data_IF_559686262774
#
_entry.id   IF_559686262774
#
_cell.length_a   1.000
_cell.length_b   1.000
_cell.length_c   1.000
_cell.angle_alpha   90.00
_cell.angle_beta   90.00
_cell.angle_gamma   90.00
#
_symmetry.space_group_name_H-M   'P 1'
#
loop_
_entity.id
_entity.type
_entity.pdbx_description
1 polymer ?
#
# COMPACT_ATOMS: atom_id res chain seq x y z
N UNK A 1 -37.25 19.24 -21.81
CA UNK A 1 -36.94 18.90 -23.80
C UNK A 1 -35.31 19.35 -23.49
N UNK A 2 -34.45 18.83 -23.46
CA UNK A 2 -33.05 19.34 -23.78
C UNK A 2 -32.79 19.70 -24.96
N UNK A 3 -31.99 20.95 -25.80
CA UNK A 3 -32.00 21.54 -26.88
C UNK A 3 -31.35 20.65 -27.92
N UNK A 4 -32.63 19.99 -29.19
CA UNK A 4 -32.34 19.54 -29.96
C UNK A 4 -31.19 19.77 -31.31
N UNK A 5 -30.64 20.86 -30.84
CA UNK A 5 -29.48 21.61 -31.91
C UNK A 5 -27.83 21.18 -31.86
N UNK A 6 -27.84 21.25 -30.67
CA UNK A 6 -26.08 20.92 -30.46
C UNK A 6 -25.21 19.78 -29.59
N UNK A 7 -26.27 18.96 -29.06
CA UNK A 7 -25.68 17.70 -28.41
C UNK A 7 -25.31 16.49 -29.38
N UNK A 8 -23.70 16.03 -29.38
CA UNK A 8 -23.92 14.95 -30.39
C UNK A 8 -24.91 13.82 -29.66
N UNK A 9 -25.22 13.49 -28.54
CA UNK A 9 -26.34 12.72 -28.20
C UNK A 9 -27.25 13.06 -27.33
N UNK A 10 -28.68 12.19 -26.98
CA UNK A 10 -29.41 11.98 -25.58
C UNK A 10 -30.11 11.10 -25.74
N UNK A 11 -30.16 10.80 -24.32
CA UNK A 11 -31.28 10.06 -24.35
C UNK A 11 -32.43 10.40 -22.56
N UNK A 12 -33.83 9.98 -23.00
CA UNK A 12 -34.57 9.93 -21.94
C UNK A 12 -34.69 9.12 -20.70
N UNK A 13 -34.41 9.70 -19.45
CA UNK A 13 -34.77 9.24 -17.91
C UNK A 13 -35.92 8.30 -18.24
N UNK A 14 -36.11 6.88 -17.58
CA UNK A 14 -37.59 6.44 -16.65
C UNK A 14 -38.43 6.78 -16.61
N UNK A 15 -39.46 6.35 -17.25
CA UNK A 15 -40.81 7.47 -16.92
C UNK A 15 -42.04 6.86 -17.75
N UNK A 16 -43.01 6.89 -17.12
CA UNK A 16 -44.14 6.70 -17.95
C UNK A 16 -44.48 6.85 -19.37
N UNK A 17 -43.69 7.79 -20.08
CA UNK A 17 -43.57 8.24 -21.21
C UNK A 17 -43.26 7.26 -22.25
N UNK A 18 -44.34 7.05 -23.70
CA UNK A 18 -43.94 6.29 -24.50
C UNK A 18 -42.10 6.12 -25.14
N UNK A 19 -41.59 7.34 -24.72
CA UNK A 19 -40.08 7.37 -25.03
C UNK A 19 -38.78 7.03 -24.12
N UNK A 20 -39.69 6.24 -23.30
CA UNK A 20 -38.91 6.22 -21.62
C UNK A 20 -37.62 4.96 -22.09
N UNK A 21 -36.37 5.52 -21.90
CA UNK A 21 -35.50 4.69 -21.84
C UNK A 21 -34.57 4.75 -23.28
N UNK A 22 -35.09 5.45 -24.61
CA UNK A 22 -35.15 6.03 -25.45
C UNK A 22 -33.42 6.91 -25.32
N UNK A 23 -32.75 6.47 -27.03
CA UNK A 23 -31.50 6.92 -26.82
C UNK A 23 -31.13 7.36 -28.37
N UNK A 24 -30.45 8.45 -28.65
CA UNK A 24 -30.31 9.39 -29.83
C UNK A 24 -28.99 9.53 -29.70
N UNK A 25 -28.41 9.25 -31.19
CA UNK A 25 -27.07 9.21 -31.47
C UNK A 25 -26.81 9.65 -32.66
N UNK A 26 -26.23 11.04 -32.79
CA UNK A 26 -25.98 11.87 -33.94
C UNK A 26 -24.85 10.88 -35.16
N UNK A 27 -25.81 10.80 -35.71
CA UNK A 27 -24.43 10.06 -37.05
C UNK A 27 -23.63 10.73 -37.95
N UNK A 28 -23.70 12.19 -37.47
CA UNK A 28 -22.41 12.75 -37.79
C UNK A 28 -21.21 13.28 -37.02
N UNK A 29 -21.76 12.78 -35.92
CA UNK A 29 -20.76 13.13 -34.51
C UNK A 29 -20.33 11.25 -33.77
N UNK A 30 -21.22 10.84 -34.18
CA UNK A 30 -20.95 9.40 -33.53
C UNK A 30 -20.95 7.95 -33.83
N UNK A 31 -20.04 8.59 -35.05
CA UNK A 31 -19.71 6.99 -36.25
C UNK A 31 -18.90 5.97 -35.74
N UNK A 32 -17.63 6.26 -34.90
CA UNK A 32 -16.82 4.93 -34.40
C UNK A 32 -16.76 5.08 -32.67
N UNK A 33 -18.14 4.13 -32.32
CA UNK A 33 -17.53 4.21 -30.65
C UNK A 33 -16.84 2.90 -30.46
N UNK A 34 -15.52 3.70 -29.99
CA UNK A 34 -14.44 2.55 -29.72
C UNK A 34 -14.02 2.76 -27.90
N UNK A 35 -13.44 1.46 -27.25
CA UNK A 35 -13.54 1.84 -26.22
C UNK A 35 -12.59 2.63 -25.23
N UNK A 36 -12.82 3.83 -24.78
CA UNK A 36 -11.50 4.41 -24.75
C UNK A 36 -11.63 6.32 -25.40
N UNK A 37 -12.55 6.17 -26.34
CA UNK A 37 -12.76 7.75 -27.26
C UNK A 37 -14.11 8.32 -26.57
N UNK A 38 -14.04 9.22 -26.87
CA UNK A 38 -15.04 10.49 -26.64
C UNK A 38 -16.93 9.76 -27.45
N UNK A 39 -16.82 9.29 -28.10
CA UNK A 39 -18.17 8.54 -28.50
C UNK A 39 -18.43 7.32 -27.67
N UNK A 40 -17.41 6.46 -27.37
CA UNK A 40 -17.72 5.58 -26.59
C UNK A 40 -18.45 5.48 -25.18
N UNK A 41 -17.38 7.09 -24.36
CA UNK A 41 -17.78 7.63 -23.36
C UNK A 41 -19.58 8.26 -23.36
N UNK A 42 -19.87 9.04 -24.87
CA UNK A 42 -21.36 9.76 -24.99
C UNK A 42 -22.22 8.19 -25.13
N UNK A 43 -22.25 7.04 -25.78
CA UNK A 43 -22.61 5.86 -25.52
C UNK A 43 -22.86 5.81 -23.98
N UNK A 44 -21.81 5.49 -23.07
CA UNK A 44 -21.60 4.73 -21.92
C UNK A 44 -23.16 5.85 -20.97
N UNK A 45 -22.58 7.44 -20.84
CA UNK A 45 -23.40 8.64 -20.63
C UNK A 45 -24.87 8.41 -20.85
N UNK A 46 -25.24 8.18 -22.05
CA UNK A 46 -26.23 8.32 -22.42
C UNK A 46 -27.26 7.62 -21.94
N UNK A 47 -26.75 5.86 -22.23
CA UNK A 47 -27.29 4.70 -21.57
C UNK A 47 -27.04 4.73 -20.27
N UNK A 48 -27.15 5.73 -19.51
CA UNK A 48 -26.52 5.72 -17.81
C UNK A 48 -27.83 6.61 -17.84
N UNK A 49 -28.06 7.68 -18.77
CA UNK A 49 -29.90 8.38 -18.42
C UNK A 49 -30.94 7.14 -18.91
N UNK A 50 -30.59 6.65 -19.90
CA UNK A 50 -31.75 5.95 -20.11
C UNK A 50 -31.77 4.51 -18.80
N UNK A 51 -31.26 4.60 -18.52
CA UNK A 51 -31.40 3.16 -16.88
C UNK A 51 -31.44 4.44 -15.75
N UNK A 52 -31.75 5.63 -15.49
CA UNK A 52 -31.71 6.54 -14.42
C UNK A 52 -30.84 7.37 -13.89
N UNK A 53 -29.55 7.20 -14.01
CA UNK A 53 -28.43 8.01 -13.87
C UNK A 53 -28.19 9.69 -14.74
N UNK A 54 -28.61 10.50 -13.57
CA UNK A 54 -28.79 12.17 -13.89
C UNK A 54 -27.14 12.88 -14.18
N UNK A 55 -26.97 14.04 -14.70
CA UNK A 55 -25.79 14.71 -14.44
C UNK A 55 -25.53 14.86 -13.11
N UNK A 56 -24.36 14.83 -12.38
CA UNK A 56 -23.98 15.31 -11.20
C UNK A 56 -24.80 17.04 -10.90
N UNK A 57 -25.17 17.42 -11.40
CA UNK A 57 -25.17 18.81 -11.22
C UNK A 57 -26.85 18.79 -11.35
N UNK A 58 -27.36 18.06 -11.65
CA UNK A 58 -28.67 18.11 -11.99
C UNK A 58 -29.83 17.58 -10.94
N UNK A 59 -29.91 18.73 -10.06
CA UNK A 59 -30.76 19.08 -8.72
C UNK A 59 -31.03 19.89 -8.16
N UNK A 60 -31.16 19.74 -6.54
CA UNK A 60 -31.02 20.92 -5.65
C UNK A 60 -30.78 20.35 -4.48
N UNK A 61 -29.87 21.20 -3.46
CA UNK A 61 -29.76 20.85 -2.40
C UNK A 61 -28.57 19.42 -2.32
N UNK A 62 -28.95 18.78 -0.98
CA UNK A 62 -28.47 17.33 -1.18
C UNK A 62 -28.45 16.31 -2.46
N UNK A 63 -29.45 16.44 -2.95
CA UNK A 63 -29.71 15.72 -4.40
C UNK A 63 -28.37 16.12 -5.61
N UNK A 64 -27.44 16.81 -5.15
CA UNK A 64 -26.35 17.27 -6.43
C UNK A 64 -25.13 16.33 -5.92
N UNK A 65 -24.61 16.11 -6.41
CA UNK A 65 -22.74 15.35 -6.25
C UNK A 65 -22.45 16.21 -5.58
N UNK A 66 -21.41 15.75 -4.42
CA UNK A 66 -20.59 17.13 -3.86
C UNK A 66 -19.05 17.53 -5.03
N UNK A 67 -18.86 18.55 -5.31
CA UNK A 67 -18.29 19.33 -6.36
C UNK A 67 -16.77 18.36 -6.22
N UNK A 68 -16.41 17.58 -5.51
CA UNK A 68 -14.86 16.59 -5.33
C UNK A 68 -15.23 15.23 -5.86
N UNK A 69 -16.42 15.01 -6.40
CA UNK A 69 -16.65 13.73 -7.33
C UNK A 69 -17.18 13.74 -8.01
N UNK A 70 -17.76 15.45 -8.50
CA UNK A 70 -18.28 15.95 -9.76
C UNK A 70 -16.90 15.57 -10.92
N UNK A 71 -16.48 14.64 -11.83
CA UNK A 71 -15.44 14.04 -12.41
C UNK A 71 -15.50 13.07 -13.33
N UNK A 72 -15.26 12.64 -14.85
CA UNK A 72 -14.78 11.77 -15.42
C UNK A 72 -14.29 10.61 -14.48
N UNK A 73 -13.54 10.75 -13.57
CA UNK A 73 -12.77 9.60 -12.44
C UNK A 73 -13.79 8.75 -11.61
N UNK A 74 -14.77 9.61 -11.39
CA UNK A 74 -16.46 9.29 -10.42
C UNK A 74 -17.21 8.80 -11.13
N UNK A 75 -17.38 9.47 -12.55
CA UNK A 75 -18.76 8.94 -13.03
C UNK A 75 -18.32 9.64 -14.30
N UNK A 76 -19.02 8.50 -15.55
CA UNK A 76 -19.43 9.07 -16.62
C UNK A 76 -20.54 10.23 -17.25
N UNK A 77 -21.23 10.23 -16.04
CA UNK A 77 -22.24 11.59 -15.89
C UNK A 77 -21.61 13.06 -15.72
N UNK A 78 -20.76 12.52 -15.66
CA UNK A 78 -19.94 14.49 -15.57
C UNK A 78 -19.70 15.09 -16.90
N UNK A 79 -20.41 16.12 -16.95
CA UNK A 79 -19.37 17.03 -18.11
C UNK A 79 -17.99 17.68 -17.54
N UNK A 80 -17.28 17.04 -16.65
CA UNK A 80 -16.04 17.63 -15.90
C UNK A 80 -15.36 16.24 -16.21
N UNK A 81 -14.23 16.90 -17.23
CA UNK A 81 -12.93 16.03 -17.48
C UNK A 81 -12.26 15.59 -15.99
N UNK A 82 -11.96 16.73 -15.49
CA UNK A 82 -11.35 16.62 -13.66
C UNK A 82 -11.90 17.20 -13.22
N UNK A 83 -11.75 17.48 -12.00
CA UNK A 83 -12.49 18.14 -10.67
C UNK A 83 -12.47 19.46 -10.76
N UNK A 84 -13.12 20.39 -10.83
CA UNK A 84 -13.34 21.85 -11.31
C UNK A 84 -12.79 22.30 -12.58
N UNK A 85 -12.83 21.03 -13.70
CA UNK A 85 -13.20 21.84 -15.13
C UNK A 85 -14.83 22.24 -15.47
N UNK A 86 -14.38 23.30 -16.25
CA UNK A 86 -15.39 24.01 -17.00
C UNK A 86 -15.76 22.72 -18.45
N UNK A 87 -17.04 23.14 -18.83
CA UNK A 87 -17.84 22.47 -20.27
C UNK A 87 -17.85 21.17 -20.13
N UNK A 88 -17.91 20.51 -21.13
CA UNK A 88 -18.06 19.17 -22.05
C UNK A 88 -16.09 18.44 -21.49
N UNK A 89 -16.13 16.97 -20.81
CA UNK A 89 -14.86 17.21 -21.40
C UNK A 89 -13.92 16.93 -22.44
N UNK A 90 -12.61 17.49 -22.44
CA UNK A 90 -11.57 17.61 -23.49
C UNK A 90 -10.53 16.77 -23.37
N UNK A 91 -10.28 15.54 -23.06
CA UNK A 91 -9.28 14.50 -22.97
C UNK A 91 -8.71 14.51 -24.06
N UNK A 92 -7.22 13.68 -24.21
CA UNK A 92 -6.98 13.15 -25.55
C UNK A 92 -7.43 11.61 -26.02
N UNK A 93 -7.71 11.36 -27.56
CA UNK A 93 -8.25 10.56 -27.70
C UNK A 93 -8.85 9.57 -27.40
N UNK A 94 -8.15 8.60 -26.62
CA UNK A 94 -8.00 7.99 -26.02
C UNK A 94 -8.09 7.86 -24.20
N UNK A 95 -8.42 9.07 -23.94
CA UNK A 95 -8.49 9.01 -22.29
C UNK A 95 -9.71 8.89 -21.71
N UNK A 96 -10.91 8.90 -22.25
CA UNK A 96 -11.89 8.46 -21.80
C UNK A 96 -12.50 7.68 -21.26
N UNK A 97 -13.40 7.02 -19.94
CA UNK A 97 -13.31 5.60 -19.04
C UNK A 97 -14.11 4.99 -19.92
N UNK A 98 -13.42 3.67 -20.19
CA UNK A 98 -13.45 2.39 -21.02
C UNK A 98 -14.67 1.18 -20.31
N UNK A 99 -15.10 1.96 -19.12
CA UNK A 99 -16.37 1.64 -18.16
C UNK A 99 -17.19 2.11 -17.65
N UNK A 100 -18.09 2.41 -16.85
CA UNK A 100 -18.72 2.79 -15.98
C UNK A 100 -18.04 2.95 -14.66
N UNK A 101 -17.83 4.22 -14.33
CA UNK A 101 -17.12 4.58 -13.17
C UNK A 101 -17.22 3.80 -11.66
N UNK A 102 -16.73 4.32 -10.66
CA UNK A 102 -17.35 3.84 -9.75
C UNK A 102 -18.63 4.58 -8.56
N UNK A 103 -18.86 5.63 -9.19
CA UNK A 103 -20.09 6.48 -8.74
C UNK A 103 -21.01 5.34 -9.60
N UNK A 104 -20.58 5.62 -11.05
CA UNK A 104 -21.66 5.08 -11.67
C UNK A 104 -22.25 3.68 -10.85
N UNK A 105 -21.48 3.21 -10.94
CA UNK A 105 -21.31 1.44 -10.43
C UNK A 105 -21.90 1.41 -9.07
N UNK A 106 -21.92 2.30 -7.93
CA UNK A 106 -22.50 2.25 -6.90
C UNK A 106 -24.40 3.05 -7.14
N UNK A 107 -24.42 3.80 -7.65
CA UNK A 107 -25.63 4.38 -8.15
C UNK A 107 -26.47 3.34 -8.66
N UNK A 108 -26.32 2.89 -9.56
CA UNK A 108 -26.93 1.41 -10.17
C UNK A 108 -27.31 0.21 -9.60
N UNK A 109 -26.01 -0.28 -8.72
CA UNK A 109 -26.52 -0.81 -7.35
C UNK A 109 -27.70 -0.09 -6.00
N UNK A 110 -27.36 1.41 -6.29
CA UNK A 110 -28.24 1.18 -5.71
C UNK A 110 -30.10 1.56 -5.98
N UNK A 111 -29.82 2.00 -7.16
CA UNK A 111 -31.58 1.73 -8.29
C UNK A 111 -31.74 0.53 -8.11
N UNK A 112 -30.82 -0.92 -8.51
CA UNK A 112 -31.44 -1.96 -9.01
C UNK A 112 -30.77 -3.65 -8.43
N UNK A 113 -30.29 -2.99 -6.94
CA UNK A 113 -29.50 -4.03 -6.17
C UNK A 113 -28.43 -4.09 -7.02
N UNK A 114 -27.14 -5.28 -6.24
CA UNK A 114 -25.73 -5.92 -6.93
C UNK A 114 -26.57 -7.02 -7.42
N UNK A 115 -25.49 -6.94 -8.30
CA UNK A 115 -25.30 -8.33 -9.43
C UNK A 115 -24.24 -9.21 -8.22
N UNK A 116 -25.15 -10.44 -7.42
CA UNK A 116 -23.72 -10.82 -6.60
C UNK A 116 -23.30 -12.36 -8.56
N UNK A 117 -23.52 -12.00 -9.37
CA UNK A 117 -23.57 -13.22 -10.32
C UNK A 117 -22.26 -12.73 -11.14
N UNK A 118 -22.22 -11.28 -11.31
CA UNK A 118 -20.79 -10.71 -12.07
C UNK A 118 -19.49 -11.19 -11.49
N UNK A 119 -18.65 -12.50 -12.13
CA UNK A 119 -17.66 -12.54 -11.70
C UNK A 119 -17.53 -13.30 -10.63
N UNK A 120 -18.63 -14.06 -10.27
CA UNK A 120 -18.10 -14.78 -8.90
C UNK A 120 -17.35 -16.06 -8.36
N UNK A 121 -16.86 -16.19 -9.47
CA UNK A 121 -15.36 -17.10 -9.50
C UNK A 121 -14.12 -16.36 -9.10
N UNK A 122 -12.81 -17.32 -8.92
CA UNK A 122 -12.12 -16.87 -8.80
C UNK A 122 -11.49 -16.23 -9.57
N UNK A 123 -10.93 -14.73 -10.14
CA UNK A 123 -10.36 -14.57 -11.86
C UNK A 123 -8.77 -13.82 -11.12
N UNK A 124 -8.40 -13.88 -12.52
CA UNK A 124 -7.01 -13.21 -12.07
C UNK A 124 -7.47 -11.68 -13.82
N UNK A 125 -7.22 -10.73 -12.70
CA UNK A 125 -6.78 -9.38 -13.62
C UNK A 125 -5.38 -9.26 -14.21
N UNK A 126 -5.12 -8.58 -15.26
CA UNK A 126 -3.87 -8.10 -15.70
C UNK A 126 -4.37 -7.53 -17.41
N UNK A 127 -3.28 -6.12 -16.77
CA UNK A 127 -3.40 -5.32 -18.46
C UNK A 127 -1.94 -5.72 -19.10
N UNK A 128 -2.22 -5.50 -20.26
CA UNK A 128 -0.95 -5.99 -20.94
C UNK A 128 0.10 -4.02 -21.12
N UNK A 129 1.15 -4.09 -20.55
CA UNK A 129 1.87 -3.11 -20.71
C UNK A 129 1.70 -2.12 -21.95
N UNK A 130 1.94 -2.46 -23.24
CA UNK A 130 1.95 -1.94 -24.63
C UNK A 130 0.99 -1.95 -25.34
N UNK A 131 -0.09 -2.32 -25.10
CA UNK A 131 -1.97 -2.15 -25.48
C UNK A 131 -2.66 -1.52 -24.32
N UNK A 132 -2.92 -1.96 -23.34
CA UNK A 132 -3.85 -1.27 -22.11
C UNK A 132 -4.60 -2.26 -22.33
N UNK A 133 -5.03 -3.76 -23.26
CA UNK A 133 -5.91 -4.65 -22.84
C UNK A 133 -5.49 -5.10 -21.43
N UNK A 134 -6.93 -4.97 -21.12
CA UNK A 134 -7.30 -5.71 -19.79
C UNK A 134 -7.93 -7.06 -20.13
N UNK A 135 -6.97 -8.34 -19.93
CA UNK A 135 -7.15 -9.05 -19.26
C UNK A 135 -7.82 -9.97 -18.17
N UNK A 136 -8.83 -10.96 -18.33
CA UNK A 136 -9.66 -11.97 -16.98
C UNK A 136 -9.20 -13.28 -17.56
N UNK A 137 -8.80 -13.77 -16.48
CA UNK A 137 -8.44 -14.92 -16.62
C UNK A 137 -8.29 -15.93 -18.53
N UNK A 138 -7.31 -15.07 -18.70
CA UNK A 138 -6.51 -15.49 -20.01
C UNK A 138 -7.01 -14.75 -21.63
N UNK A 139 -8.26 -13.97 -21.66
CA UNK A 139 -9.13 -13.94 -22.36
C UNK A 139 -9.11 -11.87 -22.38
N UNK A 140 -9.10 -11.66 -23.57
CA UNK A 140 -9.03 -9.95 -23.54
C UNK A 140 -10.45 -9.37 -23.10
N UNK A 141 -10.64 -9.09 -22.05
CA UNK A 141 -12.06 -8.42 -21.83
C UNK A 141 -12.16 -6.82 -22.51
N UNK A 142 -11.15 -6.23 -22.52
CA UNK A 142 -11.57 -4.80 -22.94
C UNK A 142 -10.32 -4.54 -23.75
N UNK A 143 -10.59 -4.27 -24.81
CA UNK A 143 -9.53 -3.41 -25.88
C UNK A 143 -9.18 -2.29 -25.94
N UNK A 144 -8.52 -1.23 -25.52
CA UNK A 144 -8.89 0.10 -25.70
C UNK A 144 -7.87 0.73 -27.07
N UNK A 145 -8.37 1.61 -28.01
CA UNK A 145 -7.89 1.97 -28.73
C UNK A 145 -6.84 2.25 -28.97
N UNK A 146 -6.34 2.54 -27.69
CA UNK A 146 -4.26 2.71 -27.64
C UNK A 146 -4.21 2.77 -26.64
N UNK A 147 -2.95 2.54 -26.43
CA UNK A 147 -2.01 2.02 -24.91
C UNK A 147 -2.50 2.93 -24.05
N UNK A 148 -3.90 2.75 -23.13
CA UNK A 148 -4.23 3.82 -22.59
C UNK A 148 -5.19 2.53 -21.29
N UNK A 149 -5.79 2.63 -20.18
CA UNK A 149 -6.39 2.46 -19.09
C UNK A 149 -7.04 3.36 -18.58
N UNK A 150 -8.36 3.51 -18.49
CA UNK A 150 -9.00 4.16 -17.59
C UNK A 150 -10.30 3.58 -16.95
N UNK A 151 -10.71 2.73 -15.82
CA UNK A 151 -11.93 2.14 -15.89
C UNK A 151 -11.82 1.92 -14.48
N UNK A 152 -13.30 1.35 -14.03
CA UNK A 152 -13.49 0.74 -12.62
C UNK A 152 -13.81 -0.79 -13.12
N UNK A 153 -13.28 -1.69 -11.82
CA UNK A 153 -13.62 -2.93 -12.11
C UNK A 153 -14.90 -3.27 -10.82
N UNK A 154 -15.60 -4.00 -11.08
CA UNK A 154 -16.36 -4.75 -10.65
C UNK A 154 -16.17 -5.79 -10.56
N UNK A 155 -16.41 -7.03 -9.32
CA UNK A 155 -16.45 -8.35 -8.98
C UNK A 155 -17.20 -9.00 -8.01
N UNK A 156 -17.73 -9.66 -8.20
CA UNK A 156 -18.73 -9.83 -7.41
C UNK A 156 -18.68 -10.52 -6.20
N UNK A 157 -16.83 -11.69 -6.11
CA UNK A 157 -16.49 -12.47 -5.47
C UNK A 157 -15.46 -13.12 -5.83
N UNK A 158 -15.10 -14.05 -4.78
CA UNK A 158 -14.36 -15.30 -5.23
C UNK A 158 -12.69 -14.51 -4.34
N UNK A 159 -12.06 -15.07 -4.93
CA UNK A 159 -10.50 -14.90 -4.30
C UNK A 159 -9.63 -14.51 -5.52
N UNK A 160 -9.76 -13.40 -5.96
CA UNK A 160 -9.33 -12.19 -7.15
C UNK A 160 -8.22 -12.02 -7.34
N UNK A 161 -7.04 -11.75 -8.05
CA UNK A 161 -5.84 -11.04 -8.16
C UNK A 161 -5.77 -10.25 -9.55
N UNK A 162 -5.21 -9.31 -8.99
CA UNK A 162 -4.43 -8.10 -9.94
C UNK A 162 -2.73 -8.54 -9.75
N UNK A 163 -2.44 -8.97 -10.89
CA UNK A 163 -1.40 -9.61 -11.63
C UNK A 163 -0.67 -8.94 -12.37
N UNK A 164 0.53 -8.01 -12.18
CA UNK A 164 1.01 -7.09 -12.65
C UNK A 164 2.36 -7.52 -13.41
N UNK A 165 2.94 -8.98 -12.88
CA UNK A 165 4.02 -9.32 -13.45
C UNK A 165 4.64 -9.23 -14.33
N UNK A 166 3.75 -8.34 -15.56
CA UNK A 166 4.48 -8.32 -16.74
C UNK A 166 5.33 -6.91 -16.69
N UNK A 167 4.53 -5.80 -15.32
CA UNK A 167 5.58 -4.68 -15.82
C UNK A 167 7.19 -4.78 -15.00
N UNK A 168 7.21 -3.26 -15.34
CA UNK A 168 8.95 -3.54 -15.50
C UNK A 168 9.22 -2.26 -14.45
N UNK A 169 8.15 -1.30 -14.21
CA UNK A 169 8.44 0.25 -13.62
C UNK A 169 7.78 -0.19 -12.37
N UNK A 170 8.06 1.59 -11.30
CA UNK A 170 7.03 1.48 -9.98
C UNK A 170 6.03 1.29 -10.28
N UNK A 171 4.56 0.25 -9.58
CA UNK A 171 3.46 0.10 -9.68
C UNK A 171 3.22 0.76 -8.09
N UNK A 172 1.77 1.48 -8.18
CA UNK A 172 1.17 1.84 -7.19
C UNK A 172 -0.10 0.70 -7.29
N UNK A 173 -0.19 -0.39 -6.50
CA UNK A 173 -1.34 -1.11 -6.51
C UNK A 173 -2.06 -0.66 -5.19
N UNK A 174 -3.56 -0.10 -5.64
CA UNK A 174 -4.17 0.16 -3.79
C UNK A 174 -5.84 -0.70 -4.09
N UNK A 175 -5.87 -1.71 -3.17
CA UNK A 175 -6.77 -2.70 -3.22
C UNK A 175 -7.84 -2.33 -2.25
N UNK A 176 -7.82 -1.04 -2.07
CA UNK A 176 -8.74 -0.51 -0.76
C UNK A 176 -10.18 -0.45 -2.17
N UNK A 177 -11.49 -0.38 -1.38
CA UNK A 177 -12.49 0.00 -1.97
C UNK A 177 -12.47 1.65 -2.83
N UNK A 178 -13.05 1.74 -3.83
CA UNK A 178 -12.65 3.47 -4.54
C UNK A 178 -11.75 3.65 -4.57
N UNK A 179 -10.42 3.13 -4.20
CA UNK A 179 -9.21 3.55 -4.56
C UNK A 179 -8.75 3.15 -5.94
N UNK A 180 -7.47 3.39 -5.88
CA UNK A 180 -6.83 3.20 -7.30
C UNK A 180 -5.72 3.12 -7.53
N UNK A 181 -5.40 2.19 -9.24
CA UNK A 181 -4.05 1.71 -8.85
C UNK A 181 -3.67 2.72 -10.39
N UNK A 182 -2.13 2.47 -10.53
CA UNK A 182 -1.66 3.06 -11.21
C UNK A 182 -0.40 2.30 -11.78
N UNK A 183 0.22 2.50 -13.03
CA UNK A 183 0.72 1.01 -13.46
C UNK A 183 2.08 1.94 -14.50
N UNK A 184 2.41 3.23 -14.38
CA UNK A 184 3.21 4.04 -14.57
C UNK A 184 2.63 4.80 -16.02
N UNK A 185 3.47 6.25 -16.59
CA UNK A 185 3.05 6.75 -16.87
C UNK A 185 2.58 7.12 -18.13
N UNK A 186 2.75 5.77 -19.08
CA UNK A 186 2.16 5.29 -20.56
C UNK A 186 1.38 5.53 -21.14
N UNK A 187 0.56 4.99 -19.87
CA UNK A 187 -0.57 3.86 -20.22
C UNK A 187 -2.05 4.97 -19.09
N UNK A 188 -1.54 6.00 -18.38
CA UNK A 188 -2.50 7.10 -17.93
C UNK A 188 -3.01 7.91 -18.85
N UNK A 189 -4.82 8.17 -18.62
CA UNK A 189 -4.80 8.48 -19.50
C UNK A 189 -5.09 10.13 -19.03
N UNK A 190 -4.70 10.84 -20.12
CA UNK A 190 -4.66 12.67 -20.34
C UNK A 190 -6.20 13.12 -20.12
N UNK A 191 -6.50 13.25 -19.69
CA UNK A 191 -7.71 14.51 -19.12
C UNK A 191 -7.85 16.00 -20.06
N UNK A 192 -8.32 16.65 -19.33
CA UNK A 192 -9.00 17.64 -20.12
C UNK A 192 -7.52 18.95 -19.59
N UNK A 193 -7.39 19.70 -20.71
CA UNK A 193 -6.06 20.91 -20.53
C UNK A 193 -4.73 20.11 -19.75
N UNK A 194 -4.79 18.94 -20.38
CA UNK A 194 -3.27 18.22 -20.29
C UNK A 194 -2.82 17.49 -18.52
N UNK A 195 -4.35 17.52 -17.58
CA UNK A 195 -4.30 17.09 -16.79
C UNK A 195 -3.89 15.51 -16.91
N UNK A 196 -3.34 14.60 -16.14
CA UNK A 196 -3.00 13.57 -15.87
C UNK A 196 -4.52 12.69 -14.82
N UNK A 197 -5.35 12.04 -15.29
CA UNK A 197 -5.88 10.58 -14.06
C UNK A 197 -5.00 10.47 -13.21
N UNK A 198 -5.86 10.88 -11.81
CA UNK A 198 -5.26 10.32 -10.40
C UNK A 198 -5.02 8.40 -10.53
N UNK A 199 -5.25 8.10 -11.70
CA UNK A 199 -5.31 6.41 -11.66
C UNK A 199 -5.87 5.85 -12.85
N UNK A 200 -5.44 4.99 -13.12
CA UNK A 200 -5.71 3.37 -14.38
C UNK A 200 -7.07 2.66 -13.84
N UNK A 201 -6.84 2.08 -12.96
CA UNK A 201 -7.79 1.14 -12.76
C UNK A 201 -8.16 1.22 -11.42
N UNK A 202 -9.48 1.46 -11.20
CA UNK A 202 -10.25 2.28 -10.17
C UNK A 202 -11.23 0.71 -9.60
N UNK A 203 -10.91 0.59 -8.14
CA UNK A 203 -11.98 -0.51 -7.59
C UNK A 203 -13.17 0.13 -7.37
N UNK A 204 -14.81 -0.48 -7.70
CA UNK A 204 -15.91 -0.42 -7.09
C UNK A 204 -15.85 0.03 -6.07
N UNK A 205 -16.53 0.82 -5.37
CA UNK A 205 -17.14 1.04 -4.05
C UNK A 205 -18.39 -0.19 -3.59
N UNK A 206 -17.66 -0.98 -2.64
CA UNK A 206 -18.88 -1.99 -2.19
C UNK A 206 -20.07 -1.26 -1.57
N UNK A 207 -21.56 -1.38 -1.71
CA UNK A 207 -22.73 -0.52 -1.16
C UNK A 207 -23.01 -1.52 -0.04
N UNK A 208 -22.39 -2.33 0.28
CA UNK A 208 -23.66 -3.16 1.43
C UNK A 208 -23.23 -2.08 3.42
N UNK A 209 -24.33 -1.52 3.34
CA UNK A 209 -23.69 -0.63 4.46
C UNK A 209 -23.25 -1.37 5.86
N UNK A 210 -21.91 -0.78 5.80
CA UNK A 210 -20.62 -0.96 6.83
C UNK A 210 -19.93 -1.88 6.32
N UNK A 211 -20.17 -2.39 4.92
CA UNK A 211 -19.09 -3.48 4.65
C UNK A 211 -18.27 -2.73 3.41
N UNK A 212 -16.87 -1.44 3.75
CA UNK A 212 -16.34 -1.03 2.41
C UNK A 212 -15.50 -1.97 1.79
N UNK A 213 -14.92 -2.94 2.09
CA UNK A 213 -14.34 -3.83 0.60
C UNK A 213 -14.28 -4.01 -0.03
N UNK A 214 -13.07 -3.89 -0.90
CA UNK A 214 -13.00 -4.24 -2.15
C UNK A 214 -13.02 -5.88 -2.34
N UNK A 215 -13.42 -6.57 -3.39
CA UNK A 215 -13.51 -7.58 -4.05
C UNK A 215 -12.88 -8.31 -4.75
N UNK A 216 -11.11 -7.57 -4.40
CA UNK A 216 -9.99 -7.64 -4.78
C UNK A 216 -9.07 -8.24 -3.98
N UNK A 217 -8.77 -9.38 -3.83
CA UNK A 217 -7.87 -9.64 -2.40
C UNK A 217 -6.28 -9.91 -2.49
N UNK A 218 -5.84 -9.80 -3.89
CA UNK A 218 -4.51 -10.03 -3.99
C UNK A 218 -4.19 -9.54 -5.42
N UNK A 219 -2.64 -9.39 -4.80
CA UNK A 219 -1.71 -8.62 -5.87
C UNK A 219 -0.38 -8.96 -6.20
N UNK A 220 0.08 -9.00 -7.23
CA UNK A 220 1.43 -9.19 -7.72
C UNK A 220 1.95 -8.25 -8.46
N UNK A 221 3.11 -7.76 -7.59
CA UNK A 221 3.80 -6.48 -8.63
C UNK A 221 4.62 -7.30 -9.82
N UNK A 222 5.85 -6.26 -10.10
CA UNK A 222 6.52 -6.11 -11.04
C UNK A 222 7.50 -6.10 -10.96
N UNK A 223 8.57 -6.25 -11.61
CA UNK A 223 9.91 -5.85 -11.82
C UNK A 223 10.92 -4.92 -10.86
N UNK A 224 9.61 -3.81 -10.96
CA UNK A 224 10.44 -2.91 -10.45
C UNK A 224 10.08 -2.28 -8.91
N UNK A 225 10.34 -1.12 -8.13
CA UNK A 225 10.19 -0.67 -7.30
C UNK A 225 8.90 -0.45 -7.06
N UNK A 226 7.43 -1.33 -6.62
CA UNK A 226 6.16 -1.70 -6.15
C UNK A 226 6.08 -0.83 -5.48
N UNK A 227 4.35 -0.44 -4.87
CA UNK A 227 4.15 0.34 -3.65
C UNK A 227 2.53 -0.71 -3.91
N UNK A 228 2.52 -1.87 -2.73
CA UNK A 228 1.22 -2.75 -3.15
C UNK A 228 0.50 -2.39 -1.48
N UNK A 229 -0.68 -1.78 -1.17
CA UNK A 229 -1.68 -1.58 -0.45
C UNK A 229 -2.47 -2.45 -0.59
N UNK A 230 -2.90 -3.54 0.26
CA UNK A 230 -4.18 -4.63 0.82
C UNK A 230 -5.61 -3.59 0.90
N UNK A 231 -6.31 -4.56 1.65
CA UNK A 231 -7.13 -3.72 1.78
C UNK A 231 -8.25 -4.43 3.26
N UNK A 232 -9.17 -4.83 3.48
CA UNK A 232 -9.54 -5.22 4.87
C UNK A 232 -9.85 -6.37 5.29
N UNK A 233 -9.46 -7.20 4.35
CA UNK A 233 -9.47 -8.57 4.39
C UNK A 233 -8.00 -9.13 4.06
N UNK A 234 -8.16 -10.68 4.33
CA UNK A 234 -7.48 -11.26 4.42
C UNK A 234 -6.39 -11.14 2.69
N UNK A 235 -5.28 -10.65 2.30
CA UNK A 235 -4.46 -10.01 1.44
C UNK A 235 -3.43 -11.71 1.11
N UNK A 236 -3.45 -11.80 0.07
CA UNK A 236 -1.77 -12.17 -0.19
C UNK A 236 -1.40 -11.08 -1.30
N UNK A 237 -0.45 -10.78 -1.13
CA UNK A 237 0.57 -9.88 -1.93
C UNK A 237 2.26 -10.10 -1.92
N UNK A 238 2.52 -10.02 -3.50
CA UNK A 238 3.80 -10.38 -3.87
C UNK A 238 4.25 -8.99 -4.58
N UNK A 239 5.40 -8.65 -3.63
CA UNK A 239 6.48 -7.70 -4.36
C UNK A 239 6.92 -8.16 -5.81
N UNK A 240 7.78 -8.85 -5.69
CA UNK A 240 8.17 -9.35 -6.58
C UNK A 240 9.95 -9.27 -6.90
N UNK A 241 10.19 -8.60 -8.04
CA UNK A 241 11.41 -8.06 -8.33
C UNK A 241 11.66 -6.34 -8.16
N UNK A 242 12.71 -5.76 -7.34
CA UNK A 242 12.78 -4.80 -6.73
C UNK A 242 12.65 -4.52 -5.39
N UNK A 243 13.04 -3.13 -5.08
CA UNK A 243 13.05 -2.76 -3.91
C UNK A 243 11.24 -2.17 -3.58
N UNK A 244 10.42 -3.28 -2.92
CA UNK A 244 9.46 -2.79 -2.73
C UNK A 244 8.75 -2.49 -1.05
N UNK A 245 7.08 -1.99 -1.26
CA UNK A 245 6.74 -1.63 0.17
C UNK A 245 5.31 -2.10 -0.21
N UNK A 246 5.28 -3.02 0.98
CA UNK A 246 4.06 -4.00 1.13
C UNK A 246 2.83 -3.31 2.23
N UNK A 247 1.86 -3.10 2.28
CA UNK A 247 0.83 -3.30 3.52
C UNK A 247 -0.42 -3.74 3.52
N UNK A 248 -0.38 -4.57 4.35
CA UNK A 248 -1.23 -5.67 4.35
C UNK A 248 -2.79 -4.55 4.65
N UNK A 249 -3.07 -3.99 5.84
CA UNK A 249 -4.20 -3.30 6.53
C UNK A 249 -4.43 -4.31 7.42
N UNK A 250 -5.94 -4.91 7.29
CA UNK A 250 -6.99 -5.11 8.19
C UNK A 250 -6.84 -6.78 7.23
N UNK A 251 -6.43 -7.77 8.41
CA UNK A 251 -6.48 -8.98 8.15
C UNK A 251 -5.48 -10.11 8.23
N UNK A 252 -5.65 -11.12 8.00
CA UNK A 252 -4.00 -12.23 8.28
C UNK A 252 -3.78 -12.00 6.96
N UNK A 253 -2.70 -11.23 6.95
CA UNK A 253 -1.91 -11.00 5.17
C UNK A 253 -1.09 -12.29 5.15
N UNK A 254 -0.69 -12.08 4.10
CA UNK A 254 0.08 -12.73 3.57
C UNK A 254 1.47 -11.75 2.90
N UNK A 255 2.58 -11.14 3.12
CA UNK A 255 3.13 -10.09 2.49
C UNK A 255 4.72 -11.05 2.30
N UNK A 256 4.62 -11.33 0.97
CA UNK A 256 6.30 -11.08 0.13
C UNK A 256 6.79 -10.79 -0.54
N UNK A 257 7.91 -10.12 -0.04
CA UNK A 257 9.18 -8.81 -0.68
C UNK A 257 9.19 -9.63 -2.07
N UNK A 258 10.21 -10.60 -2.02
CA UNK A 258 10.65 -11.03 -3.25
C UNK A 258 12.43 -10.90 -3.15
N UNK A 259 12.54 -10.51 -4.23
CA UNK A 259 13.96 -10.14 -4.48
C UNK A 259 14.33 -8.61 -4.77
N UNK A 260 15.18 -8.21 -3.50
CA UNK A 260 15.25 -6.53 -3.56
C UNK A 260 15.30 -6.31 -1.96
N UNK A 261 15.60 -5.12 -1.25
CA UNK A 261 15.45 -4.48 -0.43
C UNK A 261 13.98 -3.92 0.15
N UNK A 262 13.59 -4.74 0.47
CA UNK A 262 11.71 -4.17 0.75
C UNK A 262 11.37 -4.25 2.52
N UNK A 263 10.30 -2.91 2.02
CA UNK A 263 9.39 -2.83 3.50
C UNK A 263 8.22 -3.30 3.44
N UNK A 264 8.26 -3.84 4.67
CA UNK A 264 7.59 -5.14 4.91
C UNK A 264 6.31 -4.15 6.22
N UNK A 265 4.73 -3.65 5.97
CA UNK A 265 5.02 -3.19 7.41
C UNK A 265 3.65 -4.33 7.60
N UNK A 266 3.62 -4.86 8.94
CA UNK A 266 2.70 -5.50 9.83
C UNK A 266 2.26 -5.18 10.34
N UNK A 267 1.49 -4.24 10.36
CA UNK A 267 0.50 -3.06 11.12
C UNK A 267 -1.12 -3.50 10.66
N UNK A 268 -1.87 -3.91 11.18
CA UNK A 268 -3.09 -3.15 11.55
C UNK A 268 -4.45 -2.22 12.04
N UNK A 269 -3.84 -1.25 11.26
CA UNK A 269 -5.02 0.14 11.55
C UNK A 269 -5.20 0.46 12.48
N UNK A 270 -4.41 0.33 13.39
CA UNK A 270 -4.14 0.61 14.90
C UNK A 270 -5.01 -0.23 15.57
N UNK A 271 -5.16 -1.72 15.91
CA UNK A 271 -5.56 -2.63 16.90
C UNK A 271 -5.12 -4.06 16.36
N UNK A 272 -4.09 -4.10 16.90
CA UNK A 272 -3.85 -5.68 16.40
C UNK A 272 -4.60 -6.82 15.99
N UNK A 273 -5.31 -7.10 14.88
CA UNK A 273 -5.90 -7.72 14.84
C UNK A 273 -6.05 -8.45 13.47
N UNK A 274 -4.73 -9.18 13.16
CA UNK A 274 -3.75 -9.47 12.02
C UNK A 274 -2.63 -10.93 12.86
N UNK A 275 -2.78 -11.73 11.85
CA UNK A 275 -1.63 -12.65 12.13
C UNK A 275 -1.06 -12.78 10.66
N UNK A 276 0.08 -12.32 10.46
CA UNK A 276 0.73 -11.98 9.16
C UNK A 276 1.83 -13.17 9.13
N UNK A 277 2.03 -13.46 8.14
CA UNK A 277 2.84 -14.11 7.35
C UNK A 277 3.81 -13.03 6.35
N UNK A 278 5.11 -12.40 6.68
CA UNK A 278 6.06 -11.74 6.43
C UNK A 278 7.00 -12.60 5.97
N UNK A 279 7.19 -12.16 4.63
CA UNK A 279 8.57 -12.88 3.78
C UNK A 279 9.24 -11.87 3.66
N UNK A 280 10.38 -11.67 3.90
CA UNK A 280 11.38 -10.71 3.14
C UNK A 280 11.36 -11.33 1.80
N UNK A 281 12.86 -12.07 1.42
CA UNK A 281 12.86 -12.81 0.36
C UNK A 281 14.45 -12.64 0.08
N UNK A 282 14.76 -12.22 -1.01
CA UNK A 282 16.15 -12.15 -1.01
C UNK A 282 16.72 -10.85 -0.98
N UNK A 283 17.54 -10.43 -0.37
CA UNK A 283 18.51 -9.16 -0.14
C UNK A 283 18.06 -8.79 1.52
N UNK A 284 18.20 -7.09 1.83
CA UNK A 284 18.01 -6.55 3.00
C UNK A 284 16.56 -6.21 2.89
N UNK A 285 15.80 -6.80 4.17
CA UNK A 285 14.46 -6.45 3.90
C UNK A 285 13.97 -6.19 5.77
N UNK A 286 13.73 -5.04 5.58
CA UNK A 286 12.53 -4.35 6.70
C UNK A 286 11.05 -4.79 7.20
N UNK A 287 11.41 -5.62 8.18
CA UNK A 287 9.45 -5.58 8.85
C UNK A 287 9.67 -4.12 9.90
N UNK A 288 8.52 -3.34 9.68
CA UNK A 288 8.35 -2.49 10.12
C UNK A 288 6.91 -2.01 11.03
N UNK A 289 6.54 -1.26 11.72
CA UNK A 289 5.85 -1.39 12.97
C UNK A 289 5.67 0.01 13.18
N UNK A 290 6.54 0.78 12.57
CA UNK A 290 6.46 2.17 12.85
C UNK A 290 4.74 3.42 12.95
N UNK A 291 3.81 2.93 11.90
CA UNK A 291 2.80 3.23 12.36
C UNK A 291 1.67 2.44 13.45
N UNK A 292 2.13 1.31 14.14
CA UNK A 292 1.46 0.79 14.78
C UNK A 292 0.91 1.64 15.97
N UNK A 293 -0.26 1.46 16.82
CA UNK A 293 -0.55 2.73 17.88
C UNK A 293 0.00 2.13 18.77
N UNK A 294 1.04 1.10 19.59
CA UNK A 294 1.08 0.94 20.83
C UNK A 294 2.30 -0.01 20.68
N UNK A 295 3.10 -0.38 21.65
CA UNK A 295 4.39 -1.09 21.93
C UNK A 295 4.23 -2.51 20.90
N UNK A 296 5.08 -3.42 20.40
CA UNK A 296 5.14 -4.03 19.78
C UNK A 296 6.76 -5.05 20.46
N UNK A 297 6.77 -6.66 20.20
CA UNK A 297 7.53 -7.24 20.51
C UNK A 297 7.87 -8.24 18.88
N UNK A 298 8.79 -8.09 18.67
CA UNK A 298 9.61 -8.60 17.64
C UNK A 298 10.48 -9.19 17.77
N UNK A 299 10.65 -10.80 17.64
CA UNK A 299 11.71 -11.39 17.43
C UNK A 299 12.26 -12.61 15.85
N UNK A 300 13.05 -11.61 15.64
CA UNK A 300 13.61 -12.54 14.06
C UNK A 300 14.14 -13.68 14.36
N UNK A 301 14.69 -13.70 15.46
CA UNK A 301 15.25 -15.49 15.29
C UNK A 301 14.38 -16.80 15.84
N UNK A 302 13.50 -15.94 16.56
CA UNK A 302 12.24 -17.33 16.51
C UNK A 302 11.09 -17.24 15.29
N UNK A 303 11.41 -16.36 14.49
CA UNK A 303 10.52 -15.39 13.90
C UNK A 303 9.19 -15.42 13.98
N UNK A 304 8.82 -14.92 15.23
CA UNK A 304 7.46 -14.50 15.78
C UNK A 304 7.67 -13.35 16.60
N UNK A 305 6.06 -12.61 16.41
CA UNK A 305 5.83 -11.38 17.33
C UNK A 305 4.95 -12.19 18.00
N UNK A 306 4.98 -11.74 19.42
CA UNK A 306 4.39 -11.67 20.45
C UNK A 306 3.37 -10.54 21.12
N UNK A 307 3.54 -9.47 20.82
CA UNK A 307 2.65 -8.35 21.47
C UNK A 307 2.32 -7.22 20.43
N UNK A 308 1.23 -6.25 21.10
CA UNK A 308 0.79 -5.78 19.98
C UNK A 308 0.31 -5.71 18.70
N UNK A 309 0.87 -4.89 18.07
CA UNK A 309 0.08 -4.99 16.11
C UNK A 309 1.23 -6.57 15.88
N UNK A 310 2.49 -6.56 16.32
CA UNK A 310 2.67 -7.98 15.91
C UNK A 310 2.58 -9.35 16.28
N UNK A 311 1.33 -8.77 17.29
CA UNK A 311 0.76 -10.33 18.07
C UNK A 311 0.74 -11.18 17.22
N UNK A 312 1.25 -12.90 16.73
CA UNK A 312 1.02 -13.76 16.16
C UNK A 312 1.63 -13.51 14.84
N UNK A 313 2.24 -13.08 14.26
CA UNK A 313 3.02 -12.62 13.14
C UNK A 313 4.07 -13.56 13.14
N UNK A 314 4.06 -14.18 12.04
CA UNK A 314 5.81 -14.61 11.53
C UNK A 314 6.48 -14.04 10.52
N UNK A 315 7.51 -14.25 10.49
CA UNK A 315 8.59 -13.26 9.84
C UNK A 315 9.50 -14.79 9.36
N UNK A 316 10.06 -14.73 8.05
CA UNK A 316 11.14 -15.10 7.93
C UNK A 316 11.87 -14.26 6.41
N UNK A 317 13.32 -14.31 6.26
CA UNK A 317 13.91 -14.24 5.27
C UNK A 317 14.08 -12.29 5.25
N UNK A 318 13.62 -11.72 6.80
CA UNK A 318 13.91 -10.63 7.07
C UNK A 318 14.84 -10.38 8.03
N UNK A 319 16.24 -9.40 7.45
CA UNK A 319 16.89 -9.28 8.42
C UNK A 319 16.95 -8.11 8.99
N UNK A 320 16.10 -7.38 8.92
CA UNK A 320 15.83 -5.98 9.74
C UNK A 320 14.53 -5.75 10.21
N UNK A 321 14.72 -5.09 11.60
CA UNK A 321 13.46 -4.63 12.27
C UNK A 321 13.21 -3.36 12.64
N UNK A 322 12.12 -2.73 12.59
CA UNK A 322 11.33 -1.39 12.86
C UNK A 322 10.40 -1.49 13.48
N UNK A 323 10.56 -0.53 15.02
CA UNK A 323 9.61 -0.58 16.02
C UNK A 323 8.18 0.36 15.79
N UNK A 324 7.75 0.44 16.34
CA UNK A 324 6.47 1.36 16.84
C UNK A 324 7.17 2.84 17.07
N UNK A 325 6.27 3.42 18.26
CA UNK A 325 6.40 5.00 18.56
C UNK A 325 6.27 4.97 19.98
N UNK A 326 6.54 3.72 20.51
CA UNK A 326 6.02 3.09 21.69
C UNK A 326 7.15 2.57 22.46
N UNK A 327 7.48 2.17 23.41
CA UNK A 327 8.96 0.57 24.45
C UNK A 327 8.38 0.13 23.40
N UNK A 328 9.41 -0.44 22.59
CA UNK A 328 9.42 -1.95 21.98
C UNK A 328 10.23 -2.94 22.53
N UNK A 329 10.08 -3.86 22.09
CA UNK A 329 11.17 -4.83 22.35
C UNK A 329 11.70 -5.77 20.97
N UNK A 330 12.85 -5.34 20.43
CA UNK A 330 13.20 -5.90 19.25
C UNK A 330 14.71 -7.08 19.34
N UNK A 331 14.29 -8.10 19.23
CA UNK A 331 15.57 -9.37 18.84
C UNK A 331 15.51 -9.30 17.43
N UNK A 332 17.15 -9.30 17.23
CA UNK A 332 17.84 -9.85 15.89
C UNK A 332 17.98 -11.38 16.07
N UNK A 333 18.78 -11.59 14.89
CA UNK A 333 18.56 -13.62 14.82
C UNK A 333 20.18 -13.52 14.92
N UNK A 334 20.71 -14.57 13.99
CA UNK A 334 22.35 -15.16 14.02
C UNK A 334 23.49 -14.25 13.15
N UNK A 335 22.36 -13.67 12.82
CA UNK A 335 22.84 -13.33 11.11
C UNK A 335 22.98 -11.26 11.34
N UNK A 336 23.89 -10.69 10.28
CA UNK A 336 23.73 -9.14 10.28
C UNK A 336 22.49 -8.66 10.36
N UNK A 337 21.85 -7.59 11.78
CA UNK A 337 20.92 -7.12 11.86
C UNK A 337 20.79 -5.66 11.71
N UNK A 338 19.93 -5.26 11.02
CA UNK A 338 19.50 -3.35 11.46
C UNK A 338 18.44 -3.63 12.31
N UNK A 339 18.43 -2.93 13.76
CA UNK A 339 17.20 -2.70 14.47
C UNK A 339 16.97 -1.38 14.79
N UNK A 340 16.02 -0.57 14.74
CA UNK A 340 15.52 0.42 15.11
C UNK A 340 13.88 0.46 15.97
N UNK A 341 14.73 1.42 17.13
CA UNK A 341 13.56 1.58 18.35
C UNK A 341 12.83 2.64 17.54
N UNK A 342 13.22 3.72 17.35
CA UNK A 342 12.08 4.77 16.81
C UNK A 342 11.96 5.67 18.03
N UNK A 343 10.58 5.51 18.65
CA UNK A 343 10.50 6.91 19.73
C UNK A 343 10.18 5.54 20.70
N UNK A 344 10.42 5.82 21.69
CA UNK A 344 10.55 5.31 23.00
C UNK A 344 11.25 4.93 24.17
N UNK A 345 10.97 4.09 25.02
CA UNK A 345 12.47 3.35 25.52
C UNK A 345 12.11 1.81 25.41
N UNK A 346 13.21 1.91 24.12
CA UNK A 346 13.29 0.66 23.61
C UNK A 346 14.00 -0.12 23.96
N UNK A 347 13.94 -1.65 23.94
CA UNK A 347 14.84 -3.25 24.25
C UNK A 347 15.32 -3.39 22.78
N UNK A 348 16.41 -2.87 22.40
CA UNK A 348 17.09 -3.82 21.40
C UNK A 348 18.19 -5.13 21.77
N UNK A 349 17.69 -6.21 20.97
CA UNK A 349 18.29 -7.65 21.20
C UNK A 349 19.07 -7.94 19.91
N UNK A 350 20.52 -7.40 19.84
CA UNK A 350 21.40 -7.95 18.00
C UNK A 350 21.52 -9.69 17.97
N UNK A 351 21.56 -10.20 19.09
CA UNK A 351 22.18 -11.54 18.93
C UNK A 351 23.49 -11.67 18.40
N UNK A 352 23.62 -12.52 17.50
CA UNK A 352 25.04 -12.72 16.97
C UNK A 352 25.02 -11.94 15.43
N UNK A 353 26.13 -11.95 15.25
CA UNK A 353 26.50 -11.29 14.01
C UNK A 353 27.54 -9.51 14.06
N UNK A 354 27.23 -9.17 12.88
CA UNK A 354 27.52 -7.73 13.10
C UNK A 354 26.37 -6.40 13.28
N UNK A 355 26.15 -6.38 13.95
CA UNK A 355 24.51 -5.47 13.81
C UNK A 355 24.70 -4.07 14.51
N UNK A 356 23.65 -3.44 13.26
CA UNK A 356 23.47 -1.90 13.59
C UNK A 356 22.32 -1.65 14.04
N UNK A 357 22.22 -1.16 15.36
CA UNK A 357 21.46 -0.78 16.46
C UNK A 357 21.03 0.62 16.60
N UNK A 358 19.57 1.52 16.46
CA UNK A 358 19.51 2.41 16.69
C UNK A 358 18.30 2.55 17.66
N UNK A 359 18.51 3.09 18.85
CA UNK A 359 17.87 3.23 19.82
C UNK A 359 16.62 3.90 19.38
N UNK A 360 17.07 5.24 19.14
CA UNK A 360 15.90 6.41 18.55
C UNK A 360 15.48 7.13 19.83
N UNK A 361 14.70 7.94 19.87
CA UNK A 361 14.29 9.03 20.97
C UNK A 361 13.97 8.22 22.44
N UNK A 362 14.95 8.19 23.42
CA UNK A 362 14.00 7.66 24.62
C UNK A 362 15.38 7.24 25.74
N UNK A 363 14.78 6.59 26.46
CA UNK A 363 15.78 6.11 27.49
C UNK A 363 16.08 4.70 27.03
N UNK A 364 17.10 3.99 26.04
CA UNK A 364 16.70 2.70 25.56
C UNK A 364 17.90 1.77 25.65
N UNK A 365 17.35 0.59 26.05
CA UNK A 365 18.62 -0.02 26.90
C UNK A 365 18.95 -1.49 25.63
N UNK A 366 20.38 -1.51 25.23
CA UNK A 366 20.93 -2.33 24.25
C UNK A 366 21.27 -3.76 25.56
N UNK A 367 20.88 -4.57 24.71
CA UNK A 367 20.95 -6.10 25.24
C UNK A 367 22.23 -7.03 24.46
N UNK A 368 23.56 -7.16 25.52
CA UNK A 368 24.56 -7.97 25.03
C UNK A 368 24.34 -8.99 25.81
N UNK A 369 25.68 -10.24 25.60
CA UNK A 369 25.52 -11.38 26.90
C UNK A 369 26.17 -12.49 26.30
N UNK A 370 26.62 -13.12 26.83
CA UNK A 370 27.69 -14.71 26.40
C UNK A 370 26.90 -15.37 25.39
N UNK A 371 27.34 -15.47 24.53
CA UNK A 371 27.58 -16.40 23.41
C UNK A 371 27.02 -15.60 22.12
N UNK A 372 26.99 -14.09 21.78
CA UNK A 372 25.94 -13.02 20.88
C UNK A 372 27.43 -12.21 20.56
N UNK A 373 28.10 -13.42 19.25
CA UNK A 373 29.62 -12.61 18.81
C UNK A 373 29.07 -11.74 17.95
N UNK A 374 30.04 -11.01 17.34
CA UNK A 374 29.93 -10.26 16.45
C UNK A 374 31.05 -8.73 16.75
N UNK A 375 30.42 -7.78 15.62
CA UNK A 375 31.07 -6.85 15.48
C UNK A 375 29.30 -5.54 15.94
N UNK A 376 29.12 -5.23 16.86
CA UNK A 376 27.95 -4.65 16.93
C UNK A 376 27.68 -3.06 16.84
N UNK A 377 27.16 -2.14 16.51
CA UNK A 377 27.47 -1.20 16.68
C UNK A 377 26.30 -0.48 16.86
N UNK A 378 26.22 1.06 18.09
CA UNK A 378 25.34 1.60 18.22
C UNK A 378 25.65 2.77 18.18
N UNK A 379 24.42 3.47 17.11
CA UNK A 379 24.73 4.58 16.76
C UNK A 379 24.54 6.14 17.06
N UNK A 380 23.75 5.74 18.13
CA UNK A 380 22.97 6.48 18.56
C UNK A 380 22.75 6.80 20.16
N UNK A 381 23.39 5.81 20.83
CA UNK A 381 23.82 5.99 21.99
C UNK A 381 23.99 7.55 23.22
N UNK A 382 22.82 8.09 23.85
CA UNK A 382 22.90 8.81 24.33
C UNK A 382 22.76 8.86 26.18
N UNK A 383 23.86 8.90 26.20
CA UNK A 383 23.86 9.14 28.25
C UNK A 383 23.15 10.15 28.64
N UNK A 384 22.29 11.15 28.08
CA UNK A 384 21.35 12.15 28.74
C UNK A 384 19.94 12.05 28.51
N UNK A 385 19.71 11.11 27.77
CA UNK A 385 18.17 10.86 27.07
C UNK A 385 18.13 9.49 27.97
N UNK A 386 19.15 8.98 28.61
CA UNK A 386 19.27 7.88 29.68
C UNK A 386 19.43 6.20 29.06
N UNK A 387 20.15 5.88 28.02
CA UNK A 387 20.47 4.96 27.33
C UNK A 387 21.43 4.15 28.06
N UNK A 388 20.99 3.01 28.37
CA UNK A 388 21.92 1.75 28.84
C UNK A 388 22.19 0.64 28.65
N UNK A 389 23.35 -0.18 28.32
CA UNK A 389 23.72 -1.04 28.03
C UNK A 389 24.17 -2.52 29.08
N UNK A 390 23.11 -3.37 28.71
CA UNK A 390 23.37 -4.61 30.02
C UNK A 390 23.88 -5.68 29.09
N UNK A 391 25.09 -6.13 30.36
CA UNK A 391 25.47 -6.85 30.12
C UNK A 391 25.27 -8.15 30.89
N UNK A 392 24.21 -8.35 31.36
CA UNK A 392 23.08 -9.20 32.57
C UNK A 392 23.78 -10.29 32.06
N UNK A 393 24.09 -11.61 32.93
CA UNK A 393 24.68 -12.86 32.80
C UNK A 393 26.13 -13.11 31.60
N UNK A 394 26.51 -11.53 32.02
CA UNK A 394 28.20 -12.18 31.37
C UNK A 394 29.21 -12.12 32.36
N UNK A 395 29.54 -13.29 32.33
CA UNK A 395 30.83 -13.15 33.57
C UNK A 395 31.65 -12.17 33.55
N UNK A 396 32.21 -11.90 32.28
CA UNK A 396 33.36 -11.33 32.11
C UNK A 396 33.14 -9.82 32.69
N UNK A 397 32.08 -9.41 32.29
CA UNK A 397 31.66 -7.97 32.37
C UNK A 397 30.53 -7.98 33.80
N UNK A 398 30.91 -8.38 34.92
CA UNK A 398 29.61 -8.73 36.23
C UNK A 398 30.02 -7.45 37.29
N UNK A 399 30.93 -6.37 36.79
CA UNK A 399 30.69 -5.26 37.06
C UNK A 399 31.56 -3.88 36.48
N UNK A 400 31.09 -2.89 36.51
CA UNK A 400 31.77 -1.68 36.13
C UNK A 400 33.36 -2.02 35.86
N UNK A 401 34.00 -2.18 37.05
CA UNK A 401 35.82 -2.44 37.07
C UNK A 401 36.18 -3.17 35.89
N UNK A 402 35.17 -4.33 35.90
CA UNK A 402 36.01 -5.08 34.95
C UNK A 402 35.48 -4.76 33.41
N UNK A 403 34.63 -4.14 33.02
CA UNK A 403 34.21 -3.20 31.67
C UNK A 403 35.34 -2.30 31.34
N UNK A 404 35.20 -1.46 32.19
CA UNK A 404 36.05 -0.10 32.29
C UNK A 404 37.65 -0.18 31.56
N UNK A 405 38.17 -1.35 31.93
CA UNK A 405 39.52 -2.45 31.38
C UNK A 405 39.64 -2.64 29.83
N UNK A 406 37.86 -3.00 29.49
CA UNK A 406 37.81 -3.44 28.00
C UNK A 406 37.22 -2.80 27.17
N UNK A 407 37.09 -1.32 27.59
CA UNK A 407 36.66 0.19 26.95
C UNK A 407 38.24 1.27 26.49
N UNK A 408 38.08 0.95 25.18
CA UNK A 408 39.13 2.14 24.56
C UNK A 408 38.42 3.32 23.12
N UNK A 409 38.30 4.21 23.43
CA UNK A 409 38.23 4.89 22.67
C UNK A 409 39.49 5.15 21.32
N UNK A 410 38.40 4.95 20.35
CA UNK A 410 39.22 5.06 18.80
C UNK A 410 38.80 6.59 18.01
N UNK A 411 39.44 7.24 18.02
CA UNK A 411 38.90 8.95 17.13
C UNK A 411 37.59 9.49 18.17
N UNK A 412 36.15 9.72 17.15
CA UNK A 412 35.18 9.84 17.94
C UNK A 412 34.19 8.94 18.84
N UNK A 413 35.10 7.35 18.71
CA UNK A 413 34.05 6.21 18.86
C UNK A 413 34.81 5.19 20.16
N UNK A 414 33.82 5.12 20.81
CA UNK A 414 34.25 3.99 21.98
C UNK A 414 33.93 2.47 21.64
N UNK A 415 35.18 2.01 21.41
CA UNK A 415 35.12 0.02 21.50
C UNK A 415 35.09 -0.59 23.00
N UNK A 416 34.13 -1.24 23.09
CA UNK A 416 34.30 -2.35 23.98
C UNK A 416 34.46 -3.80 23.59
N UNK A 417 35.87 -4.72 23.78
CA UNK A 417 36.18 -5.74 23.35
C UNK A 417 36.28 -6.78 24.64
N UNK A 418 35.28 -7.94 24.22
CA UNK A 418 35.43 -8.94 25.16
C UNK A 418 36.65 -10.04 24.75
N UNK A 419 36.90 -11.31 25.78
CA UNK A 419 37.47 -12.08 25.89
C UNK A 419 37.25 -12.84 24.60
N UNK A 420 36.14 -13.02 24.27
CA UNK A 420 35.13 -14.22 23.30
C UNK A 420 35.61 -13.12 21.47
N UNK A 421 35.88 -12.44 21.82
CA UNK A 421 36.60 -11.38 20.54
C UNK A 421 35.19 -10.68 19.99
N UNK A 422 33.78 -10.50 20.58
CA UNK A 422 33.22 -9.55 20.40
C UNK A 422 33.62 -8.41 20.61
N UNK A 423 32.71 -7.35 19.81
CA UNK A 423 33.22 -6.30 19.71
C UNK A 423 32.16 -4.94 19.55
N UNK A 424 31.66 -4.49 20.42
CA UNK A 424 30.73 -3.50 20.62
C UNK A 424 31.15 -1.76 20.75
N UNK A 425 30.95 -1.12 19.23
CA UNK A 425 31.06 0.14 19.21
C UNK A 425 29.79 1.25 19.40
N UNK A 426 30.41 2.19 19.99
CA UNK A 426 29.34 3.45 20.06
C UNK A 426 29.91 4.56 19.66
N UNK A 427 29.04 4.65 18.57
CA UNK A 427 29.47 5.68 17.55
C UNK A 427 29.36 7.17 18.01
N UNK A 428 30.26 7.66 18.01
CA UNK A 428 30.22 9.72 18.15
C UNK A 428 29.77 9.33 19.89
N UNK A 429 30.52 8.58 20.69
CA UNK A 429 30.46 8.73 22.25
C UNK A 429 32.03 8.97 22.79
N UNK A 430 31.94 9.45 24.00
CA UNK A 430 33.23 10.22 24.64
C UNK A 430 33.76 9.36 25.99
N UNK A 431 34.30 7.77 25.78
CA UNK A 431 34.69 7.25 26.98
C UNK A 431 34.59 8.22 28.00
N UNK A 432 35.19 9.16 28.03
CA UNK A 432 34.98 10.11 29.20
C UNK A 432 33.57 10.42 29.94
N UNK A 433 32.39 10.42 29.18
CA UNK A 433 30.89 10.47 29.29
C UNK A 433 30.09 9.71 30.49
N UNK A 434 30.85 8.41 29.80
CA UNK A 434 30.49 6.85 30.16
C UNK A 434 30.88 6.53 31.72
N UNK A 435 29.99 6.21 32.51
CA UNK A 435 29.81 5.84 33.71
C UNK A 435 29.35 4.12 34.47
N UNK A 436 29.71 4.30 35.47
CA UNK A 436 28.52 2.83 36.00
C UNK A 436 27.07 2.92 35.64
N UNK A 437 26.44 3.73 35.53
CA UNK A 437 24.85 4.18 35.34
C UNK A 437 24.66 3.74 33.92
N UNK A 438 25.17 4.09 32.93
CA UNK A 438 25.36 3.56 32.07
C UNK A 438 24.84 2.22 31.40
N UNK A 439 25.35 1.35 32.31
CA UNK A 439 25.62 -0.11 32.14
C UNK A 439 24.43 -0.70 33.01
N UNK A 440 24.35 -1.78 32.75
CA UNK A 440 23.66 -2.83 33.89
C UNK A 440 24.46 -4.62 33.56
N UNK A 441 24.49 -5.05 35.03
CA UNK A 441 25.20 -5.73 35.17
C UNK A 441 24.73 -7.26 35.56
#
# INVERSE_FOLDING_TARGET
MADLGKDPAYATLPSGSTRSGDIWMRSSTSTDARIGNSTWWSVLHEVGHAVGLKHPHDGSGSKIMLAKYDSLEFTVMSYKAYVGAGGRPSNEQWGFPQTYMRADIAALQHIYGIDWTTRSENNEYKWTPGSGNTIINGVVSIAPGANKIFLTIWDAGGNDTYNLSAYKTPLLIDLRAGAYSHFGTTQIAILGAGHEASGMVYNAYKPVDGDIRSLIENAIGGSGNDNIIGNEVANKLSGGAGNDTLIGLKGNDTLDGGDGNDILYGVDGGQGLGRDVIIGGAGADLVTYITANMAVEVDLNTGRGTSGDALGDTYSGAENAQGSNYNDLITGSGGANGLYGANGNDTLVGMGGDDHLYGGDGADRFIFGPGKTGRDTIYDFNVNSGDVISFKGNSQFARYADLAGSMKQSGSDVFITSSDGDIIILKNVLLASLSSNDFIF
#
